data_IF_256566147526
#
_entry.id   IF_256566147526
#
_cell.length_a   1.000
_cell.length_b   1.000
_cell.length_c   1.000
_cell.angle_alpha   90.00
_cell.angle_beta   90.00
_cell.angle_gamma   90.00
#
_symmetry.space_group_name_H-M   'P 1'
#
loop_
_entity.id
_entity.type
_entity.pdbx_description
1 polymer ?
#
# COMPACT_ATOMS: atom_id res chain seq x y z
N UNK A 1 -3.22 1.44 -7.03
CA UNK A 1 -2.55 2.60 -7.68
C UNK A 1 -1.85 3.54 -6.90
N UNK A 2 -0.25 3.81 -7.55
CA UNK A 2 0.28 5.16 -6.68
C UNK A 2 -0.88 6.00 -6.04
N UNK A 3 -0.28 6.17 -4.87
CA UNK A 3 -0.75 7.97 -4.73
C UNK A 3 -1.53 8.90 -5.48
N UNK A 4 -2.40 8.71 -6.39
CA UNK A 4 -2.48 9.79 -7.48
C UNK A 4 -2.87 11.03 -7.15
N UNK A 5 -2.99 11.41 -5.75
CA UNK A 5 -3.81 12.46 -5.42
C UNK A 5 -3.06 12.82 -4.28
N UNK A 6 -1.98 12.56 -3.45
CA UNK A 6 -0.79 13.25 -2.59
C UNK A 6 0.08 13.95 -3.69
N UNK A 7 0.02 14.67 -4.64
CA UNK A 7 0.56 15.68 -5.51
C UNK A 7 1.11 16.52 -5.19
N UNK A 8 2.08 16.57 -4.61
CA UNK A 8 3.17 18.19 -4.63
C UNK A 8 2.55 18.76 -5.33
N UNK A 9 2.68 18.76 -7.10
CA UNK A 9 2.10 19.43 -7.98
C UNK A 9 0.88 20.72 -7.77
N UNK A 10 0.36 19.76 -7.22
CA UNK A 10 -1.48 20.22 -7.38
C UNK A 10 -1.37 21.46 -5.68
N UNK A 11 -0.69 20.94 -4.97
CA UNK A 11 -0.69 21.38 -3.49
C UNK A 11 0.22 22.95 -3.77
N UNK A 12 1.62 22.70 -4.65
CA UNK A 12 2.56 23.77 -4.91
C UNK A 12 2.07 25.00 -6.12
N UNK A 13 1.00 24.34 -6.69
CA UNK A 13 0.03 25.73 -7.73
C UNK A 13 -1.04 26.15 -6.89
N UNK A 14 -1.58 25.34 -5.81
CA UNK A 14 -2.73 26.52 -5.24
C UNK A 14 -2.29 27.00 -4.24
N UNK A 15 -0.95 28.35 -4.79
CA UNK A 15 -0.82 29.04 -3.91
C UNK A 15 -1.34 29.42 -2.75
N UNK A 16 -0.60 29.95 -1.50
CA UNK A 16 -0.90 30.33 -0.02
C UNK A 16 -1.38 28.88 0.94
N UNK A 17 -1.05 27.67 -0.06
CA UNK A 17 -1.50 26.11 0.60
C UNK A 17 0.09 25.64 0.98
N UNK A 18 1.07 26.31 0.93
CA UNK A 18 2.37 25.21 1.37
C UNK A 18 3.42 26.38 1.69
N UNK A 19 4.30 25.89 2.45
CA UNK A 19 5.26 26.85 2.87
C UNK A 19 6.64 26.47 2.58
N UNK A 20 7.95 26.55 1.98
CA UNK A 20 8.57 26.75 1.86
C UNK A 20 9.90 27.17 2.68
N UNK A 21 10.95 26.23 3.23
CA UNK A 21 11.78 26.26 4.20
C UNK A 21 13.00 26.78 3.43
N UNK A 22 14.13 27.46 4.55
CA UNK A 22 15.75 27.57 3.75
C UNK A 22 16.40 26.81 3.29
N UNK A 23 16.05 25.43 3.35
CA UNK A 23 16.38 24.46 2.83
C UNK A 23 15.93 23.69 1.44
N UNK A 24 14.65 24.44 1.14
CA UNK A 24 13.81 23.61 0.02
C UNK A 24 13.41 22.94 0.65
N UNK A 25 12.83 22.58 1.58
CA UNK A 25 11.92 21.69 1.98
C UNK A 25 10.03 22.25 1.96
N UNK A 26 9.74 21.60 1.30
CA UNK A 26 8.09 22.00 1.16
C UNK A 26 7.39 21.65 1.68
N UNK A 27 6.40 21.77 2.86
CA UNK A 27 5.16 21.63 3.77
C UNK A 27 4.13 22.63 3.66
N UNK A 28 3.08 21.83 3.97
CA UNK A 28 1.78 22.35 4.68
C UNK A 28 1.45 23.57 5.04
N UNK A 29 1.30 24.77 4.18
CA UNK A 29 1.27 25.99 5.69
C UNK A 29 -0.26 25.70 6.73
N UNK A 30 0.39 26.45 7.45
CA UNK A 30 -0.40 26.14 8.92
C UNK A 30 -1.91 26.68 8.62
N UNK A 31 -2.79 27.58 7.84
CA UNK A 31 -3.50 27.92 7.89
C UNK A 31 -4.55 26.53 7.11
N UNK A 32 -3.67 26.07 6.22
CA UNK A 32 -4.66 24.61 5.41
C UNK A 32 -4.09 23.46 6.55
N UNK A 33 -3.28 23.24 7.64
CA UNK A 33 -3.02 21.94 8.26
C UNK A 33 -4.12 22.20 9.40
N UNK A 34 -4.71 23.11 9.72
CA UNK A 34 -6.07 23.51 10.69
C UNK A 34 -7.49 22.50 10.01
N UNK A 35 -7.71 22.51 8.95
CA UNK A 35 -9.08 22.27 7.65
C UNK A 35 -8.53 21.12 7.38
N UNK A 36 -7.55 20.20 7.68
CA UNK A 36 -7.21 18.93 7.21
C UNK A 36 -7.12 18.18 8.18
N UNK A 37 -6.57 18.29 9.41
CA UNK A 37 -6.56 17.49 10.76
C UNK A 37 -5.97 17.84 11.85
N UNK A 38 -6.84 18.32 12.83
CA UNK A 38 -6.49 19.14 14.17
C UNK A 38 -5.31 18.02 14.83
N UNK A 39 -5.71 16.81 14.90
CA UNK A 39 -4.91 16.11 15.62
C UNK A 39 -3.99 14.80 14.36
N UNK A 40 -4.10 15.37 13.23
CA UNK A 40 -3.13 14.79 12.13
C UNK A 40 -2.25 15.68 11.92
N UNK A 41 -1.86 16.82 12.22
CA UNK A 41 -0.87 18.04 12.04
C UNK A 41 0.53 18.02 11.84
N UNK A 42 1.24 16.45 13.04
CA UNK A 42 2.24 16.01 13.31
C UNK A 42 2.39 15.33 11.58
N UNK A 43 1.47 14.91 11.10
CA UNK A 43 1.71 13.96 9.85
C UNK A 43 1.86 14.02 8.62
N UNK A 44 1.01 15.77 8.98
CA UNK A 44 1.46 16.03 7.12
C UNK A 44 2.52 16.20 6.20
N UNK A 45 2.48 16.00 5.33
CA UNK A 45 3.27 15.54 4.54
C UNK A 45 4.35 16.72 4.10
N UNK A 46 5.58 16.32 4.19
CA UNK A 46 7.19 17.28 3.89
C UNK A 46 7.29 16.69 2.65
N UNK A 47 8.40 17.55 1.87
CA UNK A 47 8.75 16.91 0.07
C UNK A 47 9.98 17.86 0.41
N UNK A 48 11.08 17.09 0.75
CA UNK A 48 12.97 16.78 -0.04
C UNK A 48 12.74 16.50 -1.05
N UNK A 49 13.59 17.58 -1.86
CA UNK A 49 14.02 16.79 -3.17
C UNK A 49 15.30 16.27 -3.49
N UNK A 50 15.95 17.14 -2.12
CA UNK A 50 17.67 16.62 -1.80
C UNK A 50 17.47 14.90 -1.53
N UNK A 51 16.12 14.86 -0.86
CA UNK A 51 16.22 13.41 -0.20
C UNK A 51 16.52 11.94 -1.58
N UNK A 52 17.68 11.66 -1.45
CA UNK A 52 17.91 10.22 -2.03
C UNK A 52 18.27 8.90 -1.63
N UNK A 53 17.57 7.65 -2.03
CA UNK A 53 17.71 6.58 -1.55
C UNK A 53 18.20 5.84 -2.70
N UNK A 54 19.01 4.92 -3.08
CA UNK A 54 19.31 3.58 -3.40
C UNK A 54 18.38 2.85 -3.39
N UNK A 55 18.06 1.99 -4.44
CA UNK A 55 17.67 0.89 -4.52
C UNK A 55 17.07 0.17 -3.86
N UNK A 56 16.42 -0.82 -2.90
CA UNK A 56 16.28 -1.69 -2.38
C UNK A 56 17.14 -2.93 -2.53
N UNK A 57 17.94 -3.14 -1.65
CA UNK A 57 18.83 -4.93 -2.30
C UNK A 57 17.68 -6.15 -1.39
N UNK A 58 18.14 -7.07 -1.73
CA UNK A 58 17.87 -8.14 -1.07
C UNK A 58 17.78 -8.52 0.28
N UNK A 59 17.20 -8.75 1.13
CA UNK A 59 17.38 -9.02 2.31
C UNK A 59 16.59 -10.64 2.63
N UNK A 60 16.74 -11.09 3.71
CA UNK A 60 15.73 -11.94 4.41
C UNK A 60 15.04 -11.40 5.13
N UNK A 61 13.53 -12.28 5.14
CA UNK A 61 12.55 -11.61 5.74
C UNK A 61 12.65 -12.97 6.92
N UNK A 62 12.04 -12.82 8.01
CA UNK A 62 10.97 -13.91 9.12
C UNK A 62 9.56 -13.30 9.30
N UNK A 63 9.16 -14.42 8.55
CA UNK A 63 7.63 -13.69 9.26
C UNK A 63 7.29 -13.40 10.47
N UNK A 64 6.28 -12.49 10.88
CA UNK A 64 6.30 -12.43 12.56
C UNK A 64 4.55 -13.37 12.25
N UNK A 65 4.09 -13.77 11.68
CA UNK A 65 3.05 -14.66 11.78
C UNK A 65 3.38 -15.87 12.09
N UNK A 66 4.68 -16.41 11.79
CA UNK A 66 5.24 -17.76 11.97
C UNK A 66 5.57 -17.93 13.52
N UNK A 67 5.45 -16.87 14.14
CA UNK A 67 5.86 -17.16 15.44
C UNK A 67 5.36 -16.54 16.44
N UNK A 68 3.88 -16.52 15.98
CA UNK A 68 2.48 -16.28 16.77
C UNK A 68 1.51 -17.66 17.21
N UNK A 69 0.91 -17.50 18.16
CA UNK A 69 0.52 -18.91 19.28
C UNK A 69 -1.04 -18.59 18.14
N UNK A 70 -1.25 -19.91 17.43
CA UNK A 70 -2.46 -19.71 16.67
C UNK A 70 -3.72 -19.25 17.28
N UNK A 71 -3.84 -19.93 18.99
CA UNK A 71 -5.06 -19.91 19.56
C UNK A 71 -5.28 -18.23 19.57
N UNK A 72 -4.78 -17.20 19.13
CA UNK A 72 -4.40 -15.82 19.72
C UNK A 72 -4.74 -15.27 21.11
N UNK A 73 -4.03 -16.28 22.06
CA UNK A 73 -4.42 -15.62 23.56
C UNK A 73 -3.97 -14.12 24.07
N UNK A 74 -2.70 -13.43 23.32
CA UNK A 74 -2.07 -12.20 23.80
C UNK A 74 -3.03 -10.97 22.98
N UNK A 75 -3.54 -11.34 21.88
CA UNK A 75 -4.40 -10.44 20.70
C UNK A 75 -5.96 -10.27 21.41
N UNK A 76 -6.19 -11.66 21.88
CA UNK A 76 -7.72 -11.86 22.58
C UNK A 76 -7.86 -12.38 24.09
N UNK A 77 -7.07 -11.69 25.01
CA UNK A 77 -7.31 -12.54 26.29
C UNK A 77 -8.35 -12.83 26.86
N UNK A 78 -8.47 -13.97 27.33
CA UNK A 78 -9.51 -14.51 28.09
C UNK A 78 -10.09 -13.01 29.27
N UNK A 79 -11.03 -13.34 29.45
CA UNK A 79 -11.76 -11.90 30.30
C UNK A 79 -11.68 -10.58 29.69
N UNK A 80 -11.24 -10.65 28.71
CA UNK A 80 -10.69 -8.85 27.98
C UNK A 80 -12.45 -8.52 27.59
N UNK A 81 -12.64 -7.27 27.19
CA UNK A 81 -14.02 -6.48 26.92
C UNK A 81 -13.32 -6.53 24.88
N UNK A 82 -13.98 -7.23 24.07
CA UNK A 82 -13.32 -7.03 22.77
C UNK A 82 -14.74 -7.65 22.26
N UNK A 83 -15.15 -6.90 21.02
CA UNK A 83 -15.83 -7.47 19.96
C UNK A 83 -14.96 -7.70 18.71
N UNK A 84 -15.31 -9.14 17.59
CA UNK A 84 -14.74 -9.30 16.98
C UNK A 84 -15.77 -9.64 16.09
N UNK A 85 -15.86 -10.04 14.72
CA UNK A 85 -16.69 -9.31 13.37
C UNK A 85 -16.38 -9.87 12.32
N UNK A 86 -16.05 -10.68 11.54
CA UNK A 86 -15.71 -11.11 9.84
C UNK A 86 -16.98 -10.16 9.46
N UNK A 87 -15.90 -9.78 8.71
CA UNK A 87 -17.10 -8.58 7.25
C UNK A 87 -17.51 -9.54 6.19
N UNK A 88 -16.59 -10.33 6.00
CA UNK A 88 -17.11 -11.38 4.68
C UNK A 88 -16.11 -13.30 5.53
N UNK A 89 -17.45 -13.94 4.91
CA UNK A 89 -16.72 -15.61 5.35
C UNK A 89 -15.43 -15.45 5.39
N UNK A 90 -14.83 -15.20 4.18
CA UNK A 90 -13.31 -15.35 3.60
C UNK A 90 -11.86 -14.01 3.77
N UNK A 91 -12.88 -13.01 3.98
CA UNK A 91 -12.01 -11.75 3.94
C UNK A 91 -12.35 -10.59 4.92
N UNK A 92 -11.46 -10.17 6.10
CA UNK A 92 -12.07 -8.74 6.91
C UNK A 92 -12.60 -9.71 8.37
N UNK A 93 -11.88 -8.62 9.09
CA UNK A 93 -12.06 -9.07 10.90
C UNK A 93 -12.28 -7.47 11.51
N UNK A 94 -13.63 -7.29 11.16
CA UNK A 94 -13.54 -5.94 11.89
C UNK A 94 -13.49 -5.89 13.58
N UNK A 95 -12.54 -5.20 14.53
CA UNK A 95 -12.23 -5.63 16.28
C UNK A 95 -12.65 -4.47 16.83
N UNK A 96 -13.16 -4.25 18.00
CA UNK A 96 -13.66 -2.87 18.81
C UNK A 96 -13.26 -3.48 20.22
N UNK A 97 -12.67 -2.33 21.30
CA UNK A 97 -12.40 -3.09 22.46
C UNK A 97 -10.63 -3.30 22.46
N UNK A 98 -9.81 -3.50 21.73
CA UNK A 98 -8.98 -4.01 21.78
C UNK A 98 -7.75 -2.44 21.40
N UNK A 99 -6.58 -1.78 21.81
CA UNK A 99 -5.82 -1.01 21.61
C UNK A 99 -4.44 -1.65 20.93
N UNK A 100 -3.89 -1.05 19.78
CA UNK A 100 -3.03 -1.37 18.66
C UNK A 100 -1.77 -1.07 20.07
N UNK A 101 -1.88 0.00 20.49
CA UNK A 101 -1.10 1.06 21.17
C UNK A 101 -0.34 0.10 22.67
N UNK A 102 -1.16 -0.73 22.80
CA UNK A 102 -1.42 -1.34 24.53
C UNK A 102 -0.59 -3.09 23.80
N UNK A 103 -0.44 -3.52 22.79
CA UNK A 103 -0.12 -4.57 22.18
C UNK A 103 1.40 -4.83 23.09
N UNK A 104 1.58 -5.87 23.91
CA UNK A 104 3.12 -6.48 23.33
C UNK A 104 3.20 -7.26 22.07
N UNK A 105 4.71 -7.51 22.04
CA UNK A 105 5.60 -8.16 20.98
C UNK A 105 4.65 -9.56 20.72
N UNK A 106 4.16 -10.29 21.66
CA UNK A 106 3.59 -11.41 21.41
C UNK A 106 2.13 -11.24 20.24
N UNK A 107 1.20 -10.33 21.23
CA UNK A 107 0.22 -9.83 20.18
C UNK A 107 0.27 -9.45 19.09
N UNK A 108 1.48 -7.97 18.99
CA UNK A 108 1.56 -8.27 17.42
C UNK A 108 1.85 -9.35 16.53
N UNK A 109 2.46 -10.06 17.18
CA UNK A 109 2.87 -11.58 15.78
C UNK A 109 1.43 -12.03 16.11
N UNK A 110 0.80 -12.34 16.73
CA UNK A 110 -0.62 -12.84 16.59
C UNK A 110 -1.67 -11.73 15.98
N UNK A 111 -1.46 -10.09 15.87
CA UNK A 111 -1.98 -9.56 14.44
C UNK A 111 -1.82 -9.86 13.17
N UNK A 112 -0.25 -10.05 13.38
CA UNK A 112 0.42 -10.44 12.23
C UNK A 112 0.15 -11.73 11.26
N UNK A 113 -0.22 -12.76 12.39
CA UNK A 113 -1.15 -13.96 12.05
C UNK A 113 -2.42 -13.62 11.75
N UNK A 114 -2.84 -13.45 12.31
CA UNK A 114 -4.77 -12.85 12.03
C UNK A 114 -4.50 -11.95 10.49
N UNK A 115 -3.63 -10.95 10.50
CA UNK A 115 -3.84 -10.26 9.21
C UNK A 115 -3.69 -11.62 7.67
N UNK A 116 -2.49 -12.49 8.47
CA UNK A 116 -2.16 -13.61 6.84
C UNK A 116 -3.37 -14.51 6.58
N UNK A 117 -4.36 -14.55 7.58
CA UNK A 117 -5.62 -15.64 7.85
C UNK A 117 -6.41 -14.87 7.52
N UNK A 118 -7.05 -13.89 7.55
CA UNK A 118 -8.12 -12.49 7.18
C UNK A 118 -7.87 -11.59 6.23
N UNK A 119 -6.83 -11.78 5.77
CA UNK A 119 -6.36 -10.52 4.49
C UNK A 119 -6.50 -9.04 4.90
N UNK A 120 -7.06 -8.57 5.50
CA UNK A 120 -7.77 -7.42 6.63
C UNK A 120 -8.45 -7.14 7.20
N UNK A 121 -7.56 -6.58 8.20
CA UNK A 121 -7.82 -6.55 9.77
C UNK A 121 -8.66 -5.30 10.06
N UNK A 122 -9.76 -4.65 10.81
CA UNK A 122 -9.95 -3.40 10.97
C UNK A 122 -10.11 -3.02 12.29
N UNK A 123 -9.38 -2.32 12.68
CA UNK A 123 -9.14 -1.67 14.48
C UNK A 123 -10.46 -0.36 14.90
N UNK A 124 -11.47 -0.28 15.38
CA UNK A 124 -12.48 0.70 15.78
C UNK A 124 -11.93 1.42 16.99
N UNK A 125 -12.13 3.23 16.67
CA UNK A 125 -11.80 3.76 18.17
C UNK A 125 -10.62 3.38 18.39
N UNK A 126 -9.05 3.86 17.64
CA UNK A 126 -7.78 3.75 18.24
C UNK A 126 -7.35 4.87 18.39
N UNK A 127 -6.01 4.68 19.47
CA UNK A 127 -5.81 5.87 19.99
C UNK A 127 -4.36 5.98 19.14
N UNK A 128 -4.19 5.84 18.06
CA UNK A 128 -2.92 5.16 17.72
C UNK A 128 -2.31 6.43 17.08
N UNK A 129 -2.90 7.22 16.26
CA UNK A 129 -2.39 8.60 15.48
C UNK A 129 -2.10 9.15 16.54
N UNK A 130 -2.80 9.20 17.80
CA UNK A 130 -2.35 10.38 19.29
C UNK A 130 -1.27 10.09 20.05
N UNK A 131 -0.26 9.43 19.60
CA UNK A 131 0.89 8.39 20.05
C UNK A 131 2.13 9.37 19.11
N UNK A 132 1.43 9.39 18.03
CA UNK A 132 2.57 10.54 17.84
C UNK A 132 3.42 10.06 16.19
N UNK A 133 3.84 10.23 15.64
CA UNK A 133 4.92 9.94 14.48
C UNK A 133 5.73 8.60 14.86
N UNK A 134 6.59 9.14 15.91
CA UNK A 134 7.66 7.98 16.54
C UNK A 134 6.77 6.31 16.77
N UNK A 135 6.10 6.57 17.80
CA UNK A 135 5.39 5.51 17.92
C UNK A 135 4.78 4.56 16.92
N UNK A 136 4.37 4.99 16.11
CA UNK A 136 3.45 4.63 14.84
C UNK A 136 4.80 3.92 14.30
N UNK A 137 6.26 4.20 14.10
CA UNK A 137 6.82 4.30 13.40
C UNK A 137 7.98 2.85 13.91
N UNK A 138 7.68 2.70 15.47
CA UNK A 138 8.56 1.95 16.03
C UNK A 138 7.17 0.86 16.45
N UNK A 139 6.06 0.53 15.98
CA UNK A 139 5.35 0.26 16.68
C UNK A 139 5.25 -0.73 14.95
N UNK A 140 5.44 -0.26 13.85
CA UNK A 140 5.39 -0.74 12.66
C UNK A 140 7.09 -2.03 12.21
N UNK A 141 7.67 -1.35 13.25
CA UNK A 141 9.24 -1.81 12.96
C UNK A 141 9.25 -3.52 13.22
N UNK A 142 8.55 -3.56 14.25
CA UNK A 142 8.41 -4.97 14.75
C UNK A 142 7.73 -6.31 13.61
N UNK A 143 7.25 -5.26 12.60
CA UNK A 143 7.00 -6.54 11.89
C UNK A 143 7.69 -6.33 10.02
N UNK A 144 8.80 -5.97 10.42
CA UNK A 144 9.63 -5.83 9.59
C UNK A 144 10.55 -4.45 9.88
N UNK A 145 11.83 -4.23 8.33
CA UNK A 145 12.19 -3.02 7.69
C UNK A 145 11.25 -2.24 7.33
N UNK A 146 11.07 -0.76 7.62
CA UNK A 146 9.83 0.14 7.05
C UNK A 146 10.17 0.29 5.34
N UNK A 147 9.20 0.55 5.06
CA UNK A 147 9.13 0.93 3.55
C UNK A 147 8.97 2.17 3.02
N UNK A 148 10.23 3.15 2.75
CA UNK A 148 10.43 4.64 2.38
C UNK A 148 9.61 4.55 0.77
N UNK A 149 8.54 5.24 0.46
CA UNK A 149 8.08 5.65 -0.56
C UNK A 149 8.78 6.33 -1.33
N UNK A 150 8.94 5.97 -2.66
CA UNK A 150 10.07 6.53 -3.69
C UNK A 150 9.08 7.87 -4.06
N UNK A 151 8.05 8.45 -3.71
CA UNK A 151 7.47 9.36 -4.48
C UNK A 151 6.64 10.29 -4.02
N UNK A 152 6.16 9.91 -3.16
CA UNK A 152 5.34 10.64 -1.91
C UNK A 152 6.11 11.31 -0.99
N UNK A 153 5.55 12.44 -0.39
CA UNK A 153 5.77 13.16 0.97
C UNK A 153 5.50 12.78 2.13
N UNK A 154 6.32 12.67 3.26
CA UNK A 154 6.35 11.81 4.71
C UNK A 154 6.39 12.75 5.58
N UNK A 155 5.99 12.99 7.03
CA UNK A 155 5.66 13.76 7.94
C UNK A 155 7.49 13.78 8.31
N UNK A 156 7.74 15.18 8.58
CA UNK A 156 9.17 15.69 8.89
C UNK A 156 9.82 14.43 10.20
N UNK A 157 11.00 14.27 9.41
CA UNK A 157 11.97 13.44 10.38
C UNK A 157 11.37 12.18 10.22
N UNK A 158 10.70 11.82 9.70
CA UNK A 158 9.37 9.75 9.60
C UNK A 158 9.54 9.78 8.25
N UNK A 159 10.77 9.25 7.43
CA UNK A 159 10.54 9.09 5.99
C UNK A 159 9.90 7.71 5.75
N UNK A 160 9.43 6.94 6.30
CA UNK A 160 8.99 5.58 6.05
C UNK A 160 7.60 5.59 6.77
N UNK A 161 6.91 6.84 6.91
CA UNK A 161 5.25 6.76 6.78
C UNK A 161 5.35 7.44 5.79
N UNK A 162 4.04 6.98 4.76
CA UNK A 162 3.85 7.76 3.58
C UNK A 162 2.26 8.22 3.72
N UNK A 163 1.99 9.24 3.69
CA UNK A 163 1.12 10.26 3.84
C UNK A 163 0.26 10.49 2.69
N UNK A 164 -1.10 10.26 2.51
CA UNK A 164 -2.17 10.38 2.06
C UNK A 164 -2.96 11.12 2.04
N UNK A 165 -2.94 12.17 1.35
CA UNK A 165 -3.42 12.86 1.16
C UNK A 165 -4.67 13.27 0.02
N UNK A 166 -5.66 13.41 0.55
CA UNK A 166 -6.95 13.31 -0.95
C UNK A 166 -7.78 14.72 -0.99
N UNK A 167 -8.36 15.20 -1.97
CA UNK A 167 -9.04 16.31 -1.87
C UNK A 167 -8.47 17.76 -1.35
N UNK A 168 -9.83 18.61 -1.17
CA UNK A 168 -8.86 19.63 -0.45
C UNK A 168 -9.30 20.75 -1.07
N UNK A 169 -9.33 20.34 -2.63
CA UNK A 169 -9.63 21.01 -3.66
C UNK A 169 -10.49 20.66 -4.58
N UNK A 170 -11.84 21.68 -5.17
CA UNK A 170 -12.68 21.08 -6.13
C UNK A 170 -12.26 20.29 -7.09
N UNK A 171 -12.53 19.19 -7.30
CA UNK A 171 -12.12 18.47 -9.11
C UNK A 171 -13.29 17.81 -9.35
N UNK A 172 -13.65 17.40 -10.25
CA UNK A 172 -14.51 16.44 -11.35
C UNK A 172 -12.82 15.62 -11.27
N UNK A 173 -13.08 14.20 -10.60
CA UNK A 173 -12.13 12.86 -11.07
C UNK A 173 -12.23 12.41 -11.94
N UNK A 174 -13.99 12.62 -12.39
CA UNK A 174 -14.59 11.67 -13.71
C UNK A 174 -15.01 12.46 -15.35
N UNK A 175 -14.08 13.70 -14.74
CA UNK A 175 -13.80 14.30 -16.50
C UNK A 175 -13.58 13.55 -17.33
N UNK A 176 -12.26 12.58 -17.05
CA UNK A 176 -12.19 11.91 -18.46
C UNK A 176 -12.23 10.75 -18.07
N UNK A 177 -12.77 10.32 -17.34
CA UNK A 177 -12.49 8.43 -16.80
C UNK A 177 -14.23 8.34 -16.41
N UNK A 178 -14.72 7.25 -17.10
CA UNK A 178 -16.13 6.42 -16.21
C UNK A 178 -15.66 6.14 -14.88
N UNK A 179 -14.84 5.74 -14.34
CA UNK A 179 -14.38 5.04 -12.86
C UNK A 179 -13.14 5.15 -12.57
N UNK A 180 -13.11 4.89 -11.89
CA UNK A 180 -11.33 5.52 -11.17
C UNK A 180 -11.27 3.62 -10.60
N UNK A 181 -11.49 2.82 -10.35
CA UNK A 181 -10.75 1.27 -10.38
C UNK A 181 -9.30 1.00 -10.44
N UNK A 182 -8.70 0.64 -9.26
CA UNK A 182 -7.21 0.42 -9.51
C UNK A 182 -6.87 -0.34 -8.79
N UNK A 183 -6.82 -1.50 -8.50
CA UNK A 183 -7.02 -2.49 -7.50
C UNK A 183 -5.14 -3.18 -7.68
N UNK A 184 -4.23 -2.86 -6.65
CA UNK A 184 -3.23 -3.16 -6.51
C UNK A 184 -2.47 -3.45 -5.53
N UNK A 185 -1.46 -4.35 -5.66
CA UNK A 185 -1.15 -4.76 -3.82
C UNK A 185 0.53 -3.58 -3.92
N UNK A 186 0.55 -3.21 -3.10
CA UNK A 186 1.36 -1.97 -2.72
C UNK A 186 2.89 -2.42 -3.50
N UNK A 187 3.70 -1.02 -4.09
CA UNK A 187 4.71 -1.47 -4.40
C UNK A 187 5.11 -2.67 -5.04
N UNK A 188 4.37 -3.02 -5.83
CA UNK A 188 4.84 -5.00 -6.20
C UNK A 188 6.05 -4.63 -6.80
N UNK A 189 6.31 -3.75 -7.54
CA UNK A 189 7.90 -3.65 -8.37
C UNK A 189 8.81 -3.58 -7.54
N UNK A 190 8.81 -3.86 -6.28
CA UNK A 190 10.30 -3.82 -5.41
C UNK A 190 10.84 -5.19 -5.45
N UNK A 191 11.52 -5.50 -4.85
CA UNK A 191 12.83 -6.76 -5.25
C UNK A 191 11.73 -7.07 -3.43
N UNK A 192 11.65 -6.90 -2.63
CA UNK A 192 11.13 -7.25 -0.94
C UNK A 192 9.77 -6.47 -1.15
N UNK A 193 8.51 -6.41 -1.52
CA UNK A 193 7.27 -5.85 -1.68
C UNK A 193 7.06 -5.73 0.32
N UNK A 194 6.28 -4.93 0.20
CA UNK A 194 5.50 -4.54 1.68
C UNK A 194 4.52 -6.21 2.18
N UNK A 195 4.97 -6.73 2.98
CA UNK A 195 4.08 -7.58 3.79
C UNK A 195 3.21 -7.09 4.63
N UNK A 196 3.26 -6.22 5.62
CA UNK A 196 2.07 -5.75 6.18
C UNK A 196 1.73 -4.33 6.06
N UNK A 197 0.56 -3.87 5.90
CA UNK A 197 0.38 -2.22 5.81
C UNK A 197 -0.13 -1.59 7.47
N UNK A 198 -0.33 -0.66 7.24
CA UNK A 198 -1.88 0.05 8.30
C UNK A 198 -1.91 1.30 7.77
N UNK A 199 -2.83 1.54 7.74
CA UNK A 199 -3.40 2.60 7.21
C UNK A 199 -4.54 3.57 8.63
N UNK A 200 -3.83 4.31 9.27
CA UNK A 200 -4.43 5.12 9.63
C UNK A 200 -5.16 6.69 9.39
N UNK A 201 -6.65 6.36 9.40
CA UNK A 201 -6.95 7.78 9.07
C UNK A 201 -7.49 8.96 10.08
N UNK A 202 -7.00 10.06 10.30
CA UNK A 202 -6.98 11.35 10.80
C UNK A 202 -8.36 12.09 10.61
N UNK A 203 -8.81 12.66 9.25
CA UNK A 203 -10.23 12.73 9.00
C UNK A 203 -10.70 12.04 7.41
N UNK A 204 -12.32 12.56 7.69
CA UNK A 204 -13.28 12.20 6.79
C UNK A 204 -13.69 13.38 6.44
N UNK A 205 -14.19 13.43 5.37
CA UNK A 205 -14.94 13.78 4.15
C UNK A 205 -16.85 14.15 4.87
N UNK A 206 -16.63 15.28 5.25
CA UNK A 206 -18.38 15.22 6.12
C UNK A 206 -19.33 14.46 5.93
N UNK A 207 -19.41 14.65 4.63
CA UNK A 207 -20.30 13.44 4.05
C UNK A 207 -20.52 11.90 3.99
N UNK A 208 -19.52 11.79 4.45
CA UNK A 208 -18.55 10.36 4.53
C UNK A 208 -18.35 9.77 2.99
N UNK A 209 -17.65 8.73 2.66
CA UNK A 209 -17.22 8.40 1.56
C UNK A 209 -15.70 8.08 1.87
N UNK A 210 -14.92 7.88 0.43
CA UNK A 210 -13.57 7.69 0.30
C UNK A 210 -13.06 6.33 0.52
N UNK A 211 -13.53 5.15 0.38
CA UNK A 211 -13.99 4.04 1.32
C UNK A 211 -12.80 3.54 0.51
N UNK A 212 -12.36 1.73 1.24
CA UNK A 212 -11.02 1.00 0.18
C UNK A 212 -11.96 -0.08 0.32
N UNK A 213 -11.56 -0.20 -1.33
CA UNK A 213 -12.22 -1.64 -1.31
C UNK A 213 -10.79 -2.67 -1.48
N UNK A 214 -10.92 -4.13 -1.20
CA UNK A 214 -9.98 -4.47 -0.90
C UNK A 214 -10.69 -6.20 -1.66
N UNK A 215 -9.89 -7.05 -2.58
CA UNK A 215 -9.97 -8.19 -2.86
C UNK A 215 -9.15 -9.19 -2.70
N UNK A 216 -9.56 -10.66 -2.03
CA UNK A 216 -8.71 -11.10 -1.63
C UNK A 216 -8.09 -12.53 -2.77
N UNK A 217 -7.01 -12.03 -2.79
CA UNK A 217 -6.45 -12.76 -4.21
C UNK A 217 -5.80 -14.05 -4.39
N UNK A 218 -6.35 -14.81 -2.67
CA UNK A 218 -6.11 -16.33 -2.86
C UNK A 218 -7.73 -16.99 -3.23
N UNK A 219 -8.52 -16.01 -2.91
CA UNK A 219 -9.44 -16.96 -3.02
C UNK A 219 -10.03 -16.07 -4.46
N UNK A 220 -8.85 -15.64 -5.26
CA UNK A 220 -9.22 -15.18 -6.58
C UNK A 220 -8.54 -16.32 -7.56
N UNK A 221 -7.43 -16.64 -7.25
CA UNK A 221 -6.73 -17.92 -7.60
C UNK A 221 -7.42 -18.88 -7.17
N UNK A 222 -7.87 -19.33 -6.26
CA UNK A 222 -8.40 -20.65 -5.82
C UNK A 222 -9.77 -20.79 -6.90
N UNK A 223 -10.13 -19.79 -7.31
CA UNK A 223 -11.41 -19.53 -8.51
C UNK A 223 -11.09 -20.23 -9.86
N UNK A 224 -10.07 -20.30 -10.42
CA UNK A 224 -9.54 -20.14 -11.03
C UNK A 224 -9.52 -21.89 -11.60
N UNK A 225 -10.17 -22.53 -12.93
CA UNK A 225 -10.28 -23.59 -13.12
C UNK A 225 -8.75 -24.36 -13.04
N UNK A 226 -8.61 -25.67 -12.70
CA UNK A 226 -7.35 -26.57 -12.73
C UNK A 226 -6.85 -26.42 -13.71
N UNK A 227 -7.37 -26.23 -15.19
CA UNK A 227 -6.84 -26.10 -16.42
C UNK A 227 -5.99 -24.65 -16.06
N UNK A 228 -6.49 -23.55 -15.60
CA UNK A 228 -5.84 -21.85 -15.80
C UNK A 228 -4.74 -22.81 -14.44
N UNK A 229 -4.86 -22.82 -13.64
CA UNK A 229 -3.74 -22.75 -12.63
C UNK A 229 -3.00 -23.73 -13.00
N UNK A 230 -3.25 -24.78 -13.82
CA UNK A 230 -1.88 -25.10 -14.47
C UNK A 230 -1.02 -24.23 -15.53
N UNK A 231 -1.69 -23.52 -16.66
CA UNK A 231 -1.07 -22.92 -17.37
C UNK A 231 -0.49 -21.51 -16.49
N UNK A 232 -0.91 -21.07 -15.19
CA UNK A 232 -0.26 -20.03 -14.55
C UNK A 232 1.03 -20.34 -14.29
N UNK A 233 1.19 -21.68 -13.72
CA UNK A 233 2.15 -22.09 -12.73
C UNK A 233 3.69 -22.19 -13.60
N UNK A 234 4.66 -21.52 -12.68
CA UNK A 234 6.05 -21.08 -13.72
C UNK A 234 5.81 -19.66 -14.13
N UNK A 235 4.76 -18.92 -14.39
CA UNK A 235 4.82 -17.83 -15.14
C UNK A 235 5.20 -16.56 -13.94
N UNK A 236 6.36 -16.10 -15.03
CA UNK A 236 6.83 -14.65 -14.30
C UNK A 236 6.23 -13.28 -14.58
N UNK A 237 5.46 -12.56 -14.23
CA UNK A 237 5.56 -11.08 -14.81
C UNK A 237 6.11 -10.17 -13.98
N UNK A 238 6.15 -9.03 -14.83
CA UNK A 238 7.40 -7.95 -14.45
C UNK A 238 6.73 -6.69 -14.27
N UNK A 239 6.62 -6.31 -12.68
CA UNK A 239 5.95 -5.00 -11.84
C UNK A 239 6.92 -3.89 -12.20
N UNK A 240 6.62 -2.84 -12.33
CA UNK A 240 7.50 -1.88 -13.06
C UNK A 240 6.73 -0.18 -11.97
N UNK A 241 7.78 0.26 -11.59
CA UNK A 241 7.48 1.46 -10.50
C UNK A 241 8.09 2.74 -11.87
N UNK A 242 7.76 2.47 -12.97
CA UNK A 242 8.93 3.87 -14.40
C UNK A 242 7.29 4.71 -14.49
N UNK A 243 5.93 4.00 -14.02
CA UNK A 243 4.63 4.93 -14.28
C UNK A 243 4.70 5.73 -13.24
N UNK A 244 4.98 4.92 -12.09
CA UNK A 244 4.84 6.07 -10.60
C UNK A 244 6.09 7.20 -10.87
N UNK A 245 7.30 6.81 -11.07
CA UNK A 245 8.16 7.72 -10.93
C UNK A 245 7.54 8.49 -12.31
N UNK A 246 7.17 8.64 -13.03
CA UNK A 246 6.87 9.50 -14.51
C UNK A 246 6.14 9.91 -14.56
N UNK A 247 4.75 9.89 -13.75
CA UNK A 247 3.77 10.30 -12.98
C UNK A 247 4.05 11.49 -11.94
N UNK A 248 5.15 11.15 -10.99
CA UNK A 248 5.72 12.13 -10.09
C UNK A 248 6.34 13.38 -10.76
N UNK A 249 7.11 13.26 -11.70
CA UNK A 249 8.13 13.85 -12.45
C UNK A 249 7.04 14.64 -13.13
N UNK A 250 5.78 14.41 -14.24
CA UNK A 250 4.84 15.53 -14.63
C UNK A 250 3.98 15.66 -13.91
N UNK A 251 3.82 15.35 -12.41
CA UNK A 251 3.45 16.40 -11.35
C UNK A 251 4.14 17.20 -10.35
N UNK A 252 5.48 17.57 -10.72
CA UNK A 252 6.32 18.01 -10.30
C UNK A 252 6.61 17.61 -8.73
N UNK A 253 6.46 16.23 -8.57
CA UNK A 253 6.76 15.73 -6.73
C UNK A 253 8.06 15.27 -7.05
N UNK A 254 8.36 14.87 -5.98
CA UNK A 254 10.17 14.11 -5.67
C UNK A 254 9.58 12.60 -6.09
N UNK A 255 10.91 12.63 -6.66
CA UNK A 255 11.54 11.30 -6.63
C UNK A 255 12.62 10.46 -5.96
N UNK A 256 12.65 10.22 -4.93
CA UNK A 256 13.12 9.87 -4.21
C UNK A 256 13.80 8.60 -3.89
N UNK A 257 13.71 7.20 -4.92
CA UNK A 257 14.97 6.57 -5.25
C UNK A 257 14.49 6.45 -6.99
N UNK A 258 15.71 5.64 -7.43
CA UNK A 258 15.43 5.50 -9.11
C UNK A 258 14.19 4.26 -9.43
N UNK A 259 12.99 4.60 -10.30
CA UNK A 259 12.42 3.40 -10.11
C UNK A 259 12.75 2.15 -10.93
N UNK A 260 12.20 1.41 -10.13
CA UNK A 260 12.40 -0.10 -10.31
C UNK A 260 11.66 -1.32 -11.23
N UNK A 261 12.21 -2.15 -12.29
CA UNK A 261 11.21 -3.07 -12.40
C UNK A 261 11.60 -4.56 -11.50
N UNK A 262 11.08 -5.50 -11.32
CA UNK A 262 11.44 -6.61 -10.97
C UNK A 262 9.87 -7.90 -11.08
N UNK A 263 10.64 -9.16 -12.11
CA UNK A 263 9.91 -10.47 -12.51
C UNK A 263 9.09 -10.79 -11.05
N UNK A 264 8.39 -11.19 -10.79
CA UNK A 264 7.50 -11.58 -9.94
C UNK A 264 6.54 -12.94 -10.50
N UNK A 265 6.51 -14.33 -9.85
CA UNK A 265 5.69 -14.95 -10.23
C UNK A 265 4.14 -15.15 -9.87
N UNK A 266 3.61 -15.14 -10.97
CA UNK A 266 2.08 -14.82 -11.19
C UNK A 266 1.18 -15.58 -10.16
N UNK A 267 1.64 -16.33 -9.76
CA UNK A 267 1.42 -17.07 -8.96
C UNK A 267 1.83 -17.53 -7.73
N UNK A 268 2.14 -16.63 -6.94
CA UNK A 268 2.94 -16.48 -5.51
C UNK A 268 2.45 -17.36 -4.07
N UNK A 269 3.72 -17.80 -3.66
CA UNK A 269 3.29 -18.50 -2.34
C UNK A 269 3.81 -17.63 -1.34
N UNK A 270 2.39 -17.22 -0.07
CA UNK A 270 2.84 -16.59 1.24
C UNK A 270 3.94 -17.55 2.14
N UNK A 271 4.68 -16.93 2.97
CA UNK A 271 5.56 -18.09 3.98
C UNK A 271 4.45 -18.87 4.99
N UNK A 272 3.25 -18.38 4.78
CA UNK A 272 2.45 -19.32 5.39
C UNK A 272 1.61 -20.47 4.61
N UNK A 273 1.88 -20.40 3.42
CA UNK A 273 1.67 -21.72 2.86
C UNK A 273 0.33 -21.31 1.48
N UNK A 274 -0.16 -20.48 1.86
CA UNK A 274 -1.30 -19.39 0.64
C UNK A 274 -0.94 -19.28 -0.52
N UNK A 275 -1.60 -19.56 -1.69
CA UNK A 275 -1.12 -19.18 -2.84
C UNK A 275 -2.07 -18.19 -3.39
N UNK A 276 -1.32 -17.33 -3.49
CA UNK A 276 -2.47 -15.68 -4.79
C UNK A 276 -1.68 -15.85 -5.66
N UNK A 277 -3.23 -15.07 -6.46
CA UNK A 277 -3.10 -14.35 -7.49
C UNK A 277 -2.32 -13.22 -7.52
N UNK A 278 -0.53 -13.38 -7.92
CA UNK A 278 0.16 -11.75 -7.82
C UNK A 278 -0.10 -11.46 -8.99
N UNK A 279 -0.90 -10.84 -9.87
CA UNK A 279 -0.85 -9.70 -10.85
C UNK A 279 -1.96 -8.56 -10.24
N UNK A 280 -1.47 -7.20 -10.90
CA UNK A 280 -2.44 -5.46 -10.80
C UNK A 280 -2.39 -4.84 -11.56
N UNK A 281 -3.14 -4.43 -11.75
CA UNK A 281 -2.91 -3.14 -13.00
C UNK A 281 -2.48 -2.28 -12.35
N UNK A 282 -2.07 -1.86 -11.39
CA UNK A 282 -1.30 -0.64 -10.74
C UNK A 282 0.02 -0.43 -11.25
N UNK A 283 0.62 -1.84 -11.44
CA UNK A 283 2.32 -2.29 -11.40
C UNK A 283 2.58 -3.48 -12.21
N UNK A 284 1.96 -4.67 -12.82
CA UNK A 284 1.99 -5.25 -14.09
C UNK A 284 1.82 -4.98 -15.21
N UNK A 285 2.66 -5.18 -15.82
CA UNK A 285 3.27 -4.42 -17.41
C UNK A 285 2.90 -5.94 -18.16
N UNK A 286 4.07 -6.89 -17.80
CA UNK A 286 3.99 -8.24 -19.35
C UNK A 286 4.64 -9.22 -18.42
N UNK A 287 4.48 -10.53 -19.12
CA UNK A 287 4.24 -11.70 -18.56
C UNK A 287 5.47 -12.35 -19.51
N UNK A 288 6.25 -12.58 -18.58
CA UNK A 288 7.54 -13.27 -19.04
C UNK A 288 7.41 -14.42 -20.30
N UNK A 289 8.15 -14.02 -21.14
CA UNK A 289 8.21 -15.39 -22.54
C UNK A 289 6.43 -15.60 -23.00
N UNK A 290 5.86 -14.32 -22.81
CA UNK A 290 4.65 -14.12 -23.85
C UNK A 290 5.04 -13.14 -24.85
N UNK A 291 4.41 -13.26 -26.00
CA UNK A 291 4.18 -11.91 -27.21
C UNK A 291 3.30 -11.04 -26.05
N UNK A 292 3.61 -10.18 -26.84
CA UNK A 292 2.90 -9.11 -26.27
C UNK A 292 1.14 -9.01 -26.48
N UNK A 293 0.73 -9.31 -27.29
CA UNK A 293 -0.81 -9.97 -27.65
C UNK A 293 -1.22 -10.65 -26.81
N UNK A 294 -0.40 -11.79 -26.89
CA UNK A 294 -0.78 -13.02 -25.81
C UNK A 294 -0.99 -12.38 -24.28
N UNK A 295 0.57 -12.12 -23.50
CA UNK A 295 0.24 -11.10 -22.50
C UNK A 295 -0.71 -10.52 -21.64
N UNK A 296 -0.85 -9.15 -23.34
CA UNK A 296 -2.25 -8.45 -22.99
C UNK A 296 -3.72 -8.69 -22.80
N UNK A 297 -3.73 -10.11 -23.82
CA UNK A 297 -5.25 -10.50 -23.68
C UNK A 297 -5.32 -11.47 -21.61
N UNK A 298 -4.01 -12.16 -21.85
CA UNK A 298 -4.17 -13.12 -20.10
C UNK A 298 -3.83 -11.97 -19.04
N UNK A 299 -3.64 -10.80 -19.14
CA UNK A 299 -3.52 -9.76 -18.28
C UNK A 299 -5.12 -9.25 -18.05
N UNK A 300 -5.36 -8.81 -19.00
CA UNK A 300 -6.64 -8.42 -19.20
C UNK A 300 -7.55 -9.11 -18.10
N UNK A 301 -7.41 -10.72 -18.96
CA UNK A 301 -8.39 -11.19 -18.44
C UNK A 301 -8.16 -11.61 -16.86
N UNK A 302 -7.12 -11.45 -16.25
CA UNK A 302 -6.69 -11.41 -14.40
C UNK A 302 -7.16 -10.47 -13.87
N UNK A 303 -6.86 -9.25 -14.46
CA UNK A 303 -7.57 -8.08 -13.72
C UNK A 303 -8.99 -7.93 -14.05
N UNK A 304 -9.52 -7.79 -14.93
CA UNK A 304 -10.83 -8.48 -14.93
C UNK A 304 -11.78 -9.44 -13.68
N UNK A 305 -11.15 -10.52 -13.60
CA UNK A 305 -11.17 -11.24 -13.06
C UNK A 305 -11.32 -10.73 -11.47
N UNK A 306 -10.03 -10.47 -10.86
CA UNK A 306 -9.79 -9.52 -9.78
C UNK A 306 -10.83 -8.38 -9.37
N UNK A 307 -10.72 -7.65 -10.24
CA UNK A 307 -12.05 -6.28 -10.24
C UNK A 307 -13.32 -6.56 -10.01
N UNK A 308 -13.95 -7.39 -10.90
CA UNK A 308 -15.21 -7.72 -10.99
C UNK A 308 -15.73 -9.02 -10.20
N UNK A 309 -14.60 -9.51 -9.24
CA UNK A 309 -14.95 -10.63 -8.09
C UNK A 309 -15.67 -10.19 -6.57
N UNK A 310 -16.56 -9.53 -7.13
CA UNK A 310 -17.58 -8.43 -5.99
C UNK A 310 -17.50 -9.62 -4.78
N UNK A 311 -18.02 -11.08 -4.87
CA UNK A 311 -17.88 -12.47 -4.13
C UNK A 311 -16.80 -12.45 -3.13
N UNK A 312 -15.87 -12.02 -3.54
CA UNK A 312 -14.52 -12.16 -2.86
C UNK A 312 -13.61 -10.52 -2.58
N UNK A 313 -14.10 -9.70 -2.94
CA UNK A 313 -14.08 -8.34 -1.93
C UNK A 313 -14.77 -8.01 -0.86
N UNK A 314 -14.11 -7.21 0.17
CA UNK A 314 -14.51 -6.13 0.95
C UNK A 314 -14.94 -4.95 1.02
N UNK A 315 -15.91 -4.26 1.61
CA UNK A 315 -15.66 -2.61 1.21
C UNK A 315 -15.31 -1.75 2.68
N UNK A 316 -14.22 -1.33 3.07
CA UNK A 316 -13.92 -0.50 4.48
C UNK A 316 -14.31 0.46 4.58
N UNK A 317 -15.29 0.45 5.38
CA UNK A 317 -15.78 2.28 5.31
C UNK A 317 -15.16 2.81 6.32
N UNK A 318 -14.43 4.16 6.50
CA UNK A 318 -13.79 4.65 7.42
C UNK A 318 -14.82 5.26 7.94
N UNK A 319 -14.37 5.44 9.50
CA UNK A 319 -15.01 6.21 10.86
C UNK A 319 -13.52 6.36 11.18
N UNK A 320 -13.81 7.68 12.09
CA UNK A 320 -12.72 8.29 12.79
C UNK A 320 -11.96 7.27 13.95
N UNK A 321 -10.83 7.78 13.38
CA UNK A 321 -9.83 6.73 14.98
C UNK A 321 -10.29 5.28 14.21
N UNK A 322 -10.22 4.65 13.19
CA UNK A 322 -10.07 3.51 12.32
C UNK A 322 -8.62 3.62 12.24
N UNK A 323 -7.83 1.74 12.07
CA UNK A 323 -6.95 1.65 11.50
C UNK A 323 -6.77 0.22 11.09
N UNK A 324 -7.03 0.68 9.61
CA UNK A 324 -6.63 -0.89 8.84
C UNK A 324 -5.30 -1.39 8.74
N UNK A 325 -5.97 -3.08 9.01
CA UNK A 325 -4.10 -3.77 8.67
C UNK A 325 -4.70 -4.44 8.09
N UNK A 326 -3.39 -5.05 6.80
CA UNK A 326 -3.69 -5.43 6.11
C UNK A 326 -2.08 -6.32 5.12
N UNK A 327 -2.61 -7.52 5.53
CA UNK A 327 -1.65 -8.78 4.32
C UNK A 327 -1.57 -8.47 2.81
N UNK A 328 -0.50 -7.52 2.72
CA UNK A 328 -0.24 -6.82 1.43
C UNK A 328 -0.05 -7.54 0.14
N UNK A 329 0.94 -9.13 0.64
CA UNK A 329 0.74 -9.96 -0.04
C UNK A 329 -0.20 -10.89 -0.35
N UNK A 330 -1.33 -11.30 0.33
CA UNK A 330 -2.62 -11.77 0.05
C UNK A 330 -3.95 -10.99 -0.58
N UNK A 331 -3.58 -9.68 -0.82
CA UNK A 331 -5.05 -9.09 -1.02
C UNK A 331 -3.95 -7.91 -1.88
N UNK A 332 -5.30 -7.06 -2.88
CA UNK A 332 -5.17 -6.25 -3.93
C UNK A 332 -6.36 -5.34 -3.08
N UNK A 333 -6.02 -4.03 -3.71
CA UNK A 333 -6.60 -2.73 -3.22
C UNK A 333 -6.88 -1.83 -4.30
N UNK A 334 -8.26 -1.05 -3.51
CA UNK A 334 -8.79 -0.03 -4.59
C UNK A 334 -9.28 1.12 -3.32
N UNK A 335 -8.66 2.56 -3.36
CA UNK A 335 -9.16 3.55 -2.96
C UNK A 335 -10.46 3.92 -3.44
N UNK A 336 -11.66 4.73 -3.03
CA UNK A 336 -12.41 5.40 -3.89
C UNK A 336 -12.38 6.60 -3.25
N UNK A 337 -12.66 7.05 -4.70
CA UNK A 337 -12.85 8.62 -4.40
C UNK A 337 -14.21 9.25 -4.60
N UNK A 338 -15.18 9.08 -3.92
CA UNK A 338 -17.17 8.96 -4.24
C UNK A 338 -17.32 10.23 -2.91
N UNK A 339 -16.55 10.94 -2.59
CA UNK A 339 -16.83 12.36 -1.83
C UNK A 339 -16.54 13.56 -2.82
N UNK A 340 -17.07 14.87 -1.70
CA UNK A 340 -16.68 16.01 -2.39
C UNK A 340 -15.45 16.08 -2.41
N UNK A 341 -14.59 16.51 -3.19
CA UNK A 341 -13.13 16.43 -3.17
C UNK A 341 -12.36 18.38 -2.74
N UNK A 342 -13.74 19.03 -2.80
CA UNK A 342 -13.92 20.30 -1.98
C UNK A 342 -13.02 20.12 0.16
N UNK A 343 -14.05 18.72 0.81
CA UNK A 343 -13.50 17.55 2.00
C UNK A 343 -12.32 17.23 1.63
N UNK A 344 -11.25 17.09 2.69
CA UNK A 344 -10.27 15.97 2.62
C UNK A 344 -10.45 14.92 3.16
N UNK A 345 -9.04 13.88 3.06
CA UNK A 345 -9.40 12.89 3.63
C UNK A 345 -7.63 12.69 3.98
N UNK A 346 -7.03 12.34 4.81
CA UNK A 346 -5.56 11.69 5.55
C UNK A 346 -5.47 10.59 5.72
N UNK A 347 -5.05 10.14 5.33
CA UNK A 347 -4.78 8.66 5.53
C UNK A 347 -3.65 8.61 5.74
N UNK A 348 -2.55 7.61 6.81
CA UNK A 348 -1.06 7.78 7.29
C UNK A 348 -0.90 6.10 7.16
N UNK A 349 0.10 5.83 5.92
CA UNK A 349 0.59 4.73 5.90
C UNK A 349 1.93 4.55 6.35
N UNK A 350 2.00 3.41 7.15
CA UNK A 350 3.31 2.66 7.28
C UNK A 350 2.99 1.48 6.74
N UNK A 351 4.04 0.82 6.17
CA UNK A 351 3.93 -0.61 5.65
C UNK A 351 5.63 -1.22 6.09
N UNK A 352 6.03 -2.61 6.43
CA UNK A 352 7.19 -3.35 7.05
C UNK A 352 7.35 -4.15 5.45
N UNK A 353 8.43 -4.26 5.02
CA UNK A 353 9.17 -4.76 3.99
C UNK A 353 8.82 -6.38 3.86
N UNK A 354 8.71 -7.23 3.27
CA UNK A 354 8.15 -8.65 3.34
C UNK A 354 9.48 -9.59 2.35
N UNK A 355 8.99 -10.57 2.23
CA UNK A 355 9.83 -11.68 1.57
C UNK A 355 9.62 -11.30 -0.14
N UNK A 356 10.77 -11.39 -1.04
CA UNK A 356 10.40 -11.67 -2.10
C UNK A 356 9.73 -12.79 -2.37
N UNK A 357 9.03 -12.60 -3.53
CA UNK A 357 8.13 -12.78 -3.87
C UNK A 357 8.10 -14.27 -4.97
N UNK A 358 8.02 -15.88 -4.15
CA UNK A 358 8.63 -16.68 -4.77
C UNK A 358 7.48 -17.99 -4.92
N UNK A 359 7.37 -18.74 -6.06
CA UNK A 359 6.36 -19.87 -6.39
C UNK A 359 6.20 -21.18 -5.14
N UNK A 360 7.52 -21.54 -5.06
CA UNK A 360 7.54 -22.69 -4.26
C UNK A 360 8.07 -21.78 -2.50
N UNK A 361 7.63 -22.43 -1.56
CA UNK A 361 9.01 -22.09 -0.46
C UNK A 361 10.07 -22.29 -0.27
N UNK A 362 10.87 -23.77 -1.67
CA UNK A 362 12.14 -23.83 -0.82
C UNK A 362 12.81 -22.97 -1.31
N UNK A 363 12.26 -21.93 -1.91
CA UNK A 363 12.82 -20.73 -3.00
C UNK A 363 13.06 -19.54 -1.85
N UNK A 364 12.04 -19.39 -0.99
CA UNK A 364 11.72 -18.68 0.19
C UNK A 364 13.62 -18.36 0.81
N UNK A 365 13.77 -16.88 0.79
CA UNK A 365 15.06 -16.18 1.20
C UNK A 365 15.97 -16.98 0.46
N UNK A 366 16.08 -16.87 -0.64
CA UNK A 366 16.93 -17.02 -1.24
C UNK A 366 17.28 -16.37 -2.36
N UNK A 367 18.65 -15.47 -2.45
CA UNK A 367 19.02 -14.34 -3.64
C UNK A 367 18.71 -14.91 -4.84
N UNK A 368 17.72 -14.41 -5.60
CA UNK A 368 17.98 -14.41 -6.92
C UNK A 368 18.01 -13.09 -7.76
N UNK A 369 18.90 -12.92 -8.40
CA UNK A 369 19.69 -11.87 -9.10
C UNK A 369 18.47 -11.50 -9.94
N UNK A 370 17.56 -11.18 -9.70
CA UNK A 370 16.21 -10.57 -10.58
C UNK A 370 17.02 -9.02 -11.22
N UNK A 371 17.12 -9.01 -12.26
CA UNK A 371 17.44 -8.29 -13.30
C UNK A 371 17.09 -6.88 -13.29
N UNK A 372 17.72 -5.90 -12.77
CA UNK A 372 17.31 -4.68 -12.79
C UNK A 372 17.51 -3.91 -13.92
N UNK A 373 16.14 -3.86 -14.42
CA UNK A 373 16.16 -3.47 -16.24
C UNK A 373 16.79 -2.06 -15.68
N UNK A 374 17.41 -1.33 -16.45
CA UNK A 374 17.31 -0.11 -16.81
C UNK A 374 16.48 0.37 -18.30
N UNK A 375 15.41 0.96 -18.08
CA UNK A 375 14.48 0.92 -18.84
C UNK A 375 14.92 2.70 -19.17
N UNK A 376 15.17 2.74 -20.51
CA UNK A 376 15.14 4.45 -21.36
C UNK A 376 14.06 4.55 -21.16
N UNK A 377 12.88 4.62 -20.57
CA UNK A 377 11.40 5.30 -20.41
C UNK A 377 11.86 5.95 -19.12
N UNK A 378 12.31 5.95 -18.27
CA UNK A 378 12.28 6.85 -17.22
C UNK A 378 12.28 8.17 -17.80
N UNK A 379 11.67 9.32 -17.12
CA UNK A 379 11.84 11.17 -17.82
C UNK A 379 12.77 11.58 -17.21
N UNK A 380 13.30 11.02 -15.61
CA UNK A 380 14.13 11.50 -15.05
C UNK A 380 15.56 11.41 -15.57
N UNK A 381 16.18 10.39 -16.36
CA UNK A 381 17.31 10.29 -17.04
C UNK A 381 17.76 11.24 -18.19
N UNK A 382 16.28 11.59 -18.57
CA UNK A 382 16.01 12.32 -20.20
C UNK A 382 16.09 13.62 -19.64
N UNK A 383 15.47 14.46 -18.59
CA UNK A 383 15.45 15.82 -18.28
C UNK A 383 16.96 16.04 -17.69
N UNK A 384 17.64 15.28 -16.98
CA UNK A 384 19.11 15.70 -16.56
C UNK A 384 20.10 15.53 -17.42
N UNK A 385 19.84 15.44 -18.96
CA UNK A 385 21.00 15.31 -20.22
C UNK A 385 20.35 16.77 -20.47
N UNK A 386 19.13 17.49 -20.29
CA UNK A 386 18.57 18.54 -21.02
C UNK A 386 18.84 20.01 -20.28
N UNK A 387 20.16 20.61 -19.95
CA UNK A 387 20.14 21.73 -19.30
C UNK A 387 19.12 22.90 -20.03
N UNK A 388 18.57 23.07 -19.07
CA UNK A 388 17.49 23.99 -19.12
C UNK A 388 18.15 25.61 -19.14
#
# INVERSE_FOLDING_TARGET
MPSRYTTAARIIFAGENLVNDDKGHISVAPKLADKLAKDGNEYLPTWDFSEKYEPYEFFKYEDPALRANEKLPNLFPEGAKYEKTNVSPKLGTEITGIQLSQLNDAAKDEVALLAAQRGVLIFRDQDLIGKGPEFLTDYARHYGTLHIHPTSGAPKDHPDIHTVLSGGIKQDPFETRNNLVGFHSDVSYELNPTALSFLAVTNIPKAGGGDTVFANNVEAYERLSPLFKEKLAGLKAVHSGVDQANLAIFKKGVVKRHPVENSHPIVRTTPSGQKVLYVNGGFTRRIEGLKEEESTVLLKFLLDHVSKGHDFQIRVNWKPNTVVIFDNRVVSHSAILDFDTSDSRLIIRTAARGEHPVEDLKDLNKPEENNVYHGPEYLGDRLEGLTI
#
